data_IF_906202012013
#
_entry.id   IF_906202012013
#
_cell.length_a   1.000
_cell.length_b   1.000
_cell.length_c   1.000
_cell.angle_alpha   90.00
_cell.angle_beta   90.00
_cell.angle_gamma   90.00
#
_symmetry.space_group_name_H-M   'P 1'
#
loop_
_entity.id
_entity.type
_entity.pdbx_description
1 polymer ?
#
# COMPACT_ATOMS: atom_id res chain seq x y z
N UNK A 1 -19.89 4.23 -2.24
CA UNK A 1 -21.10 3.40 -2.48
C UNK A 1 -22.00 4.17 -3.11
N UNK A 2 -22.71 5.33 -2.39
CA UNK A 2 -23.80 6.21 -2.68
C UNK A 2 -23.45 7.61 -3.58
N UNK A 3 -21.87 7.81 -3.24
CA UNK A 3 -21.22 8.66 -5.03
C UNK A 3 -20.95 8.27 -6.07
N UNK A 4 -20.91 6.89 -5.95
CA UNK A 4 -20.57 6.27 -7.24
C UNK A 4 -21.39 5.98 -7.67
N UNK A 5 -22.72 5.29 -6.98
CA UNK A 5 -24.30 5.30 -7.82
C UNK A 5 -25.22 6.47 -8.59
N UNK A 6 -24.63 7.68 -7.85
CA UNK A 6 -25.13 8.91 -7.95
C UNK A 6 -24.48 9.73 -8.97
N UNK A 7 -23.23 8.98 -9.51
CA UNK A 7 -22.16 9.56 -10.18
C UNK A 7 -21.73 11.02 -9.68
N UNK A 8 -21.68 11.30 -8.30
CA UNK A 8 -21.00 12.43 -8.26
C UNK A 8 -19.56 12.39 -7.76
N UNK A 9 -19.20 13.25 -8.26
CA UNK A 9 -17.53 13.41 -7.91
C UNK A 9 -17.02 14.28 -6.24
N UNK A 10 -16.77 13.16 -5.14
CA UNK A 10 -16.21 13.47 -4.06
C UNK A 10 -15.08 12.78 -3.69
N UNK A 11 -14.22 13.63 -2.54
CA UNK A 11 -13.06 12.84 -2.04
C UNK A 11 -13.36 13.11 -1.06
N UNK A 12 -13.09 12.06 -0.06
CA UNK A 12 -12.83 11.37 1.26
C UNK A 12 -11.89 11.03 2.04
N UNK A 13 -11.73 11.97 2.92
CA UNK A 13 -10.29 11.89 3.80
C UNK A 13 -10.82 10.77 4.81
N UNK A 14 -9.69 9.41 4.80
CA UNK A 14 -9.81 8.37 5.99
C UNK A 14 -8.74 8.65 6.76
N UNK A 15 -9.02 9.13 8.22
CA UNK A 15 -8.34 9.09 9.28
C UNK A 15 -7.53 7.88 9.76
N UNK A 16 -6.75 7.27 9.48
CA UNK A 16 -6.41 5.94 9.50
C UNK A 16 -5.04 5.27 8.92
N UNK A 17 -4.91 4.09 9.49
CA UNK A 17 -3.80 3.72 8.40
C UNK A 17 -4.01 2.97 7.15
N UNK A 18 -3.15 3.90 5.97
CA UNK A 18 -3.99 3.10 4.93
C UNK A 18 -3.92 1.75 4.70
N UNK A 19 -2.97 0.75 5.07
CA UNK A 19 -3.16 -0.76 5.40
C UNK A 19 -4.42 -1.35 6.33
N UNK A 20 -5.31 -0.76 7.18
CA UNK A 20 -6.32 -1.22 7.32
C UNK A 20 -7.20 -1.37 6.57
N UNK A 21 -7.08 0.15 5.49
CA UNK A 21 -8.09 0.08 4.71
C UNK A 21 -8.04 -0.52 3.76
N UNK A 22 -6.79 -1.10 3.34
CA UNK A 22 -6.71 -2.34 1.89
C UNK A 22 -6.96 -3.69 2.21
N UNK A 23 -6.78 -4.15 3.89
CA UNK A 23 -6.86 -5.42 4.15
C UNK A 23 -8.79 -5.10 4.19
N UNK A 24 -9.15 -4.07 4.78
CA UNK A 24 -10.93 -3.82 5.32
C UNK A 24 -11.43 -4.06 3.51
N UNK A 25 -10.85 -3.46 2.58
CA UNK A 25 -11.55 -4.04 1.10
C UNK A 25 -11.17 -4.90 0.48
N UNK A 26 -10.25 -5.87 1.23
CA UNK A 26 -10.42 -7.03 1.04
C UNK A 26 -10.96 -8.31 1.31
N UNK A 27 -11.50 -7.69 3.17
CA UNK A 27 -12.85 -8.50 3.64
C UNK A 27 -13.91 -7.99 2.68
N UNK A 28 -14.22 -6.97 3.12
CA UNK A 28 -15.82 -6.30 1.80
C UNK A 28 -16.09 -7.54 0.60
N UNK A 29 -14.35 -7.40 -0.14
CA UNK A 29 -14.51 -8.39 -1.25
C UNK A 29 -14.55 -9.44 -1.38
N UNK A 30 -14.05 -9.96 -0.21
CA UNK A 30 -13.67 -11.69 0.24
C UNK A 30 -15.63 -12.17 0.92
N UNK A 31 -15.72 -11.05 1.52
CA UNK A 31 -17.25 -11.30 2.46
C UNK A 31 -18.63 -11.17 1.68
N UNK A 32 -18.64 -10.20 0.17
CA UNK A 32 -19.55 -9.68 -0.14
C UNK A 32 -19.06 -9.55 -2.00
N UNK A 33 -18.53 -10.38 -2.49
CA UNK A 33 -18.26 -10.49 -3.80
C UNK A 33 -17.82 -9.45 -4.58
N UNK A 34 -17.90 -8.36 -3.77
CA UNK A 34 -18.01 -6.78 -4.70
C UNK A 34 -16.61 -5.98 -4.37
N UNK A 35 -15.79 -5.27 -5.86
CA UNK A 35 -14.89 -4.78 -5.71
C UNK A 35 -15.19 -3.57 -5.44
N UNK A 36 -14.97 -2.69 -4.34
CA UNK A 36 -15.10 -1.70 -4.00
C UNK A 36 -14.44 -0.15 -4.42
N UNK A 37 -13.02 -0.89 -5.08
CA UNK A 37 -12.25 0.17 -5.86
C UNK A 37 -11.99 -0.29 -6.93
N UNK A 38 -11.49 0.23 -7.75
CA UNK A 38 -11.40 0.07 -9.32
C UNK A 38 -9.99 0.71 -9.46
N UNK A 39 -9.73 1.74 -9.08
CA UNK A 39 -7.92 1.95 -9.13
C UNK A 39 -7.48 2.19 -7.49
N UNK A 40 -6.02 2.05 -7.96
CA UNK A 40 -5.38 1.97 -6.45
C UNK A 40 -4.00 2.44 -7.01
N UNK A 41 -3.37 3.57 -6.00
CA UNK A 41 -1.92 3.98 -5.48
C UNK A 41 -1.39 4.26 -4.31
N UNK A 42 -0.10 4.34 -4.08
CA UNK A 42 0.58 4.93 -2.78
C UNK A 42 1.22 5.46 -3.02
N UNK A 43 1.31 6.65 -2.24
CA UNK A 43 1.76 7.56 -1.91
C UNK A 43 2.65 8.26 -0.67
N UNK A 44 2.45 7.24 -0.06
CA UNK A 44 3.34 7.23 1.33
C UNK A 44 5.29 7.89 1.48
N UNK A 45 5.79 8.54 2.04
CA UNK A 45 7.18 8.55 1.84
C UNK A 45 8.03 7.49 1.94
N UNK A 46 7.37 6.36 1.05
CA UNK A 46 8.83 4.94 0.76
C UNK A 46 10.02 5.17 0.63
N UNK A 47 10.30 6.61 0.28
CA UNK A 47 11.56 7.06 0.41
C UNK A 47 12.29 7.43 1.59
N UNK A 48 11.65 7.17 2.28
CA UNK A 48 12.55 7.17 3.75
C UNK A 48 11.80 6.57 5.36
N UNK A 49 11.10 5.44 4.77
CA UNK A 49 9.82 4.59 5.38
C UNK A 49 11.08 4.21 6.70
N UNK A 50 12.07 4.54 6.89
CA UNK A 50 12.60 3.96 8.56
C UNK A 50 12.58 5.69 9.57
N UNK A 51 12.47 6.44 9.22
CA UNK A 51 12.57 7.70 9.67
C UNK A 51 11.47 8.84 9.65
N UNK A 52 10.44 7.79 9.59
CA UNK A 52 8.74 8.54 9.87
C UNK A 52 8.04 8.97 8.65
N UNK A 53 8.75 8.47 7.72
CA UNK A 53 8.17 8.17 5.81
C UNK A 53 6.87 7.35 5.79
N UNK A 54 7.19 6.60 6.89
CA UNK A 54 6.25 5.74 6.61
C UNK A 54 5.79 4.82 8.07
N UNK A 55 4.21 4.86 8.62
CA UNK A 55 4.18 4.52 9.71
C UNK A 55 3.31 2.92 9.57
N UNK A 56 3.88 2.00 10.62
CA UNK A 56 3.58 0.66 10.64
C UNK A 56 2.19 0.74 11.21
N UNK A 57 1.13 -0.29 10.53
CA UNK A 57 -0.23 -0.63 10.88
C UNK A 57 -0.17 -0.96 12.01
N UNK A 58 1.08 -1.71 12.63
CA UNK A 58 0.97 -2.41 14.45
C UNK A 58 0.71 -1.22 15.10
N UNK A 59 1.22 -0.20 15.00
CA UNK A 59 1.17 0.61 15.81
C UNK A 59 0.63 2.15 15.56
N UNK A 60 -0.53 2.48 16.88
CA UNK A 60 -0.66 4.07 16.76
C UNK A 60 0.03 4.92 16.31
N UNK A 61 -0.05 5.93 15.75
CA UNK A 61 0.89 6.96 15.43
C UNK A 61 1.81 7.41 16.64
N UNK A 62 1.12 7.64 17.58
CA UNK A 62 2.11 8.34 19.21
C UNK A 62 3.04 7.34 19.30
N UNK A 63 2.76 5.79 19.49
CA UNK A 63 3.51 4.75 19.62
C UNK A 63 4.27 4.38 19.00
N UNK A 64 4.40 4.75 17.63
CA UNK A 64 5.04 4.67 16.43
C UNK A 64 6.56 5.82 16.51
N UNK A 65 5.65 7.11 16.85
CA UNK A 65 6.69 7.83 16.72
C UNK A 65 7.69 7.56 18.42
N UNK A 66 7.47 7.25 19.47
CA UNK A 66 8.07 6.81 20.51
C UNK A 66 9.04 5.86 20.07
N UNK A 67 8.70 4.98 19.72
CA UNK A 67 9.48 3.26 19.15
C UNK A 67 10.36 4.09 18.12
N UNK A 68 10.34 5.29 17.59
CA UNK A 68 11.05 5.34 16.30
C UNK A 68 12.53 6.07 17.02
N UNK A 69 12.43 6.46 18.04
CA UNK A 69 13.07 7.00 19.05
C UNK A 69 14.12 6.18 20.03
N UNK A 70 12.76 5.35 19.94
CA UNK A 70 13.59 4.44 21.40
C UNK A 70 14.29 2.80 20.86
N UNK A 71 13.61 2.82 19.83
CA UNK A 71 13.98 0.96 19.35
C UNK A 71 13.83 1.21 17.85
N UNK A 72 15.47 1.62 16.79
CA UNK A 72 14.75 2.12 15.21
C UNK A 72 15.00 1.28 14.68
N UNK A 73 15.12 -0.28 15.33
CA UNK A 73 15.21 -1.92 14.67
C UNK A 73 14.25 -2.52 14.70
N UNK A 74 13.51 -2.39 15.98
CA UNK A 74 12.35 -2.68 16.17
C UNK A 74 10.81 -1.81 15.04
N UNK A 75 11.14 -0.54 15.19
CA UNK A 75 10.27 0.33 14.01
C UNK A 75 10.84 -0.29 13.06
N UNK A 76 12.29 -0.33 12.07
CA UNK A 76 11.90 -1.05 10.75
C UNK A 76 11.67 -2.30 10.64
N UNK A 77 11.79 -3.39 11.75
CA UNK A 77 11.07 -4.54 11.27
C UNK A 77 9.14 -4.54 11.21
N UNK A 78 8.53 -3.83 11.72
CA UNK A 78 7.39 -3.66 11.91
C UNK A 78 6.97 -2.93 10.42
N UNK A 79 7.72 -1.61 10.13
CA UNK A 79 7.71 -1.25 8.77
C UNK A 79 7.76 -1.93 7.75
N UNK A 80 8.85 -2.88 7.97
CA UNK A 80 8.43 -3.91 6.60
C UNK A 80 7.75 -4.43 6.72
N UNK A 81 6.72 -5.33 7.77
CA UNK A 81 5.87 -6.20 8.22
C UNK A 81 4.72 -5.53 7.75
N UNK A 82 4.32 -4.15 7.75
CA UNK A 82 3.18 -3.24 7.40
C UNK A 82 3.26 -3.53 6.23
N UNK A 83 4.76 -3.00 5.45
CA UNK A 83 4.83 -3.10 3.64
C UNK A 83 4.01 -4.38 3.17
N UNK A 84 4.75 -5.77 3.98
CA UNK A 84 4.22 -6.73 3.11
C UNK A 84 2.87 -7.00 3.25
N UNK A 85 2.29 -6.63 4.28
CA UNK A 85 0.54 -6.85 4.68
C UNK A 85 0.19 -5.94 3.44
N UNK A 86 0.60 -4.60 3.01
CA UNK A 86 -0.37 -3.85 2.48
C UNK A 86 -0.05 -4.21 0.94
N UNK A 87 0.71 -4.74 0.48
CA UNK A 87 1.17 -5.55 -0.79
C UNK A 87 0.11 -6.61 -0.57
N UNK A 88 -0.06 -7.74 0.09
CA UNK A 88 -0.44 -8.58 0.53
C UNK A 88 -2.24 -8.59 -0.59
N UNK A 89 -2.70 -7.16 0.84
CA UNK A 89 -3.99 -6.53 0.12
C UNK A 89 -4.04 -5.83 -1.00
N UNK A 90 -3.29 -5.73 -1.88
CA UNK A 90 -2.89 -4.88 -2.94
C UNK A 90 -3.19 -6.06 -4.28
N UNK A 91 -1.87 -6.97 -3.85
CA UNK A 91 -2.16 -8.22 -4.60
C UNK A 91 -3.47 -8.62 -5.04
N UNK A 92 -4.37 -8.93 -3.29
CA UNK A 92 -5.64 -9.77 -3.61
C UNK A 92 -7.05 -8.93 -4.37
N UNK A 93 -6.87 -7.51 -4.19
CA UNK A 93 -7.81 -6.74 -4.96
C UNK A 93 -7.23 -6.86 -6.63
N UNK A 94 -5.91 -6.97 -6.29
CA UNK A 94 -5.61 -6.37 -8.16
C UNK A 94 -5.50 -8.10 -8.86
N UNK A 95 -5.64 -9.10 -8.23
CA UNK A 95 -6.23 -10.34 -8.50
C UNK A 95 -7.70 -10.35 -9.17
N UNK A 96 -8.46 -9.32 -8.56
CA UNK A 96 -10.09 -9.45 -8.83
C UNK A 96 -10.50 -8.30 -9.82
N UNK A 97 -8.98 -7.67 -10.18
CA UNK A 97 -9.56 -6.78 -11.48
C UNK A 97 -9.04 -5.20 -10.73
N UNK A 98 -8.63 -4.64 -9.40
CA UNK A 98 -8.36 -3.58 -9.14
C UNK A 98 -7.10 -3.25 -10.25
N UNK A 99 -7.14 -2.06 -10.47
CA UNK A 99 -5.75 -1.46 -11.28
C UNK A 99 -4.90 -0.88 -10.46
N UNK A 100 -3.50 -1.42 -9.95
CA UNK A 100 -2.63 -0.56 -8.73
C UNK A 100 -0.78 -0.03 -10.06
N UNK A 101 -0.76 1.21 -9.24
CA UNK A 101 0.41 1.35 -9.83
C UNK A 101 0.90 2.18 -8.81
N UNK A 102 2.17 2.33 -8.89
CA UNK A 102 3.12 2.93 -7.88
C UNK A 102 3.75 4.59 -8.47
N UNK A 103 3.18 5.18 -7.39
CA UNK A 103 3.16 6.94 -7.50
C UNK A 103 4.60 7.42 -8.16
N UNK A 104 5.90 6.84 -7.84
CA UNK A 104 7.38 7.33 -7.65
C UNK A 104 7.30 7.59 -6.41
N UNK A 105 7.56 6.65 -5.75
CA UNK A 105 7.33 7.04 -3.78
C UNK A 105 8.51 6.15 -3.55
N UNK A 106 9.03 5.18 -4.26
CA UNK A 106 9.91 3.85 -4.25
C UNK A 106 9.32 3.08 -2.83
N UNK A 107 7.59 2.69 -3.12
CA UNK A 107 6.97 1.81 -2.22
C UNK A 107 7.20 0.58 -2.64
N UNK A 108 7.19 0.26 -4.37
CA UNK A 108 7.50 -1.13 -4.20
C UNK A 108 8.74 -1.87 -4.29
N UNK A 109 9.69 -0.76 -4.36
CA UNK A 109 11.17 -0.97 -4.29
C UNK A 109 11.45 -1.73 -2.41
N UNK A 110 10.71 -0.34 -1.71
CA UNK A 110 10.81 -1.05 -0.07
C UNK A 110 9.80 -2.13 0.17
N UNK A 111 9.06 -2.78 -0.25
CA UNK A 111 8.37 -3.35 0.18
C UNK A 111 8.94 -5.00 -0.67
N UNK A 112 9.97 -5.03 -2.02
CA UNK A 112 10.60 -6.00 -2.36
C UNK A 112 12.02 -5.67 -1.06
N UNK A 113 12.16 -4.70 -0.73
CA UNK A 113 13.31 -5.52 0.49
C UNK A 113 13.03 -5.79 1.41
N UNK A 114 11.79 -5.60 1.89
CA UNK A 114 10.57 -6.50 2.95
C UNK A 114 10.63 -7.78 2.75
N UNK A 115 10.79 -8.28 1.18
CA UNK A 115 10.18 -9.34 0.98
C UNK A 115 8.48 -9.92 0.28
N UNK A 116 8.37 -8.82 0.29
CA UNK A 116 6.88 -8.37 -0.35
C UNK A 116 6.33 -9.17 -1.84
N UNK A 117 5.75 -9.65 -1.93
CA UNK A 117 4.88 -10.70 -3.48
C UNK A 117 4.79 -9.25 -4.54
N UNK A 118 6.15 -8.14 -4.89
CA UNK A 118 5.74 -7.11 -5.94
C UNK A 118 6.62 -7.93 -7.17
N UNK A 119 7.08 -8.36 -7.22
CA UNK A 119 8.12 -8.96 -8.13
C UNK A 119 6.99 -9.72 -10.13
N UNK A 120 7.39 -9.32 -10.82
CA UNK A 120 7.01 -9.53 -12.08
C UNK A 120 7.73 -11.56 -12.28
N UNK A 121 6.85 -12.36 -12.28
CA UNK A 121 6.90 -14.35 -12.42
C UNK A 121 8.04 -13.81 -13.87
N UNK A 122 9.07 -14.48 -13.77
CA UNK A 122 9.85 -14.64 -15.19
C UNK A 122 10.53 -13.09 -15.79
N UNK A 123 10.75 -12.05 -15.08
CA UNK A 123 11.39 -10.53 -15.25
C UNK A 123 12.70 -10.90 -14.14
N UNK A 124 13.43 -9.56 -14.92
CA UNK A 124 14.60 -9.68 -14.34
C UNK A 124 14.36 -8.47 -12.66
N UNK A 125 15.27 -8.92 -11.73
CA UNK A 125 14.77 -8.59 -10.35
C UNK A 125 14.28 -7.13 -10.09
N UNK A 126 14.87 -5.89 -11.48
CA UNK A 126 13.80 -4.80 -11.47
C UNK A 126 12.69 -4.29 -11.79
N UNK A 127 11.77 -5.72 -12.56
CA UNK A 127 10.91 -5.18 -13.00
C UNK A 127 9.47 -5.88 -11.85
N UNK A 128 8.79 -5.40 -11.93
CA UNK A 128 7.37 -4.81 -10.23
C UNK A 128 6.49 -5.19 -11.54
N UNK A 129 5.54 -6.49 -10.71
CA UNK A 129 3.98 -6.77 -10.87
C UNK A 129 3.17 -5.58 -11.69
N UNK A 130 3.46 -4.45 -10.72
CA UNK A 130 2.69 -2.73 -10.99
C UNK A 130 3.45 -2.00 -11.70
N UNK A 131 2.72 -1.51 -12.94
CA UNK A 131 3.51 -0.03 -13.51
C UNK A 131 4.04 1.02 -12.62
N UNK A 132 4.74 1.46 -12.83
CA UNK A 132 5.51 3.09 -12.48
C UNK A 132 4.57 3.83 -13.01
N UNK A 133 4.07 4.85 -12.60
CA UNK A 133 3.38 6.12 -13.15
C UNK A 133 4.48 6.75 -13.69
N UNK A 134 5.64 7.35 -13.57
CA UNK A 134 6.76 7.79 -14.48
C UNK A 134 6.77 6.72 -15.87
N UNK A 135 7.13 5.44 -15.76
CA UNK A 135 7.49 4.56 -16.67
C UNK A 135 6.44 4.72 -17.31
N UNK A 136 5.18 4.41 -17.12
CA UNK A 136 3.86 3.79 -17.52
C UNK A 136 2.82 5.28 -18.46
N UNK A 137 2.56 6.18 -17.51
CA UNK A 137 2.02 7.09 -17.84
C UNK A 137 3.07 8.39 -18.13
N UNK A 138 3.61 8.88 -18.08
CA UNK A 138 4.46 9.84 -18.34
C UNK A 138 5.49 9.49 -19.44
N UNK A 139 6.16 8.52 -19.75
CA UNK A 139 7.38 7.94 -20.75
C UNK A 139 8.58 8.56 -20.14
#
# INVERSE_FOLDING_TARGET
>A
RDARKNKIALSLGYHGNVVDLWERLVYELDTTGELLVDLGSDQTSCHNPFSGGYYPVQLSFEEAKQLLSTSPGKFRALVQESLRRQVAAINRLADKGMFFWDYGNAFLLEAQRAGADVEKRGANKTEFRYPSYVQHIMG
#
